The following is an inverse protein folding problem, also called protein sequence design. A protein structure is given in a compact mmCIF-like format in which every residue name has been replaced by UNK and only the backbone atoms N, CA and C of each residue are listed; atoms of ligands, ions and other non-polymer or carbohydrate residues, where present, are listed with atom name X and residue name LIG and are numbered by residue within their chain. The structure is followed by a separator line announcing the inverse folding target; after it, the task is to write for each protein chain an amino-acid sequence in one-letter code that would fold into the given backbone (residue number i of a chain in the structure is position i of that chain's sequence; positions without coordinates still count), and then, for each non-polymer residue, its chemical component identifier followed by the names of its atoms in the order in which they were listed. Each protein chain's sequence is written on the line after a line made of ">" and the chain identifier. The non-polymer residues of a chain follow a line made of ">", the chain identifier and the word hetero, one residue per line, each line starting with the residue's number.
data_IF_997763431924
#
_entry.id   IF_997763431924
#
_cell.length_a   1.000
_cell.length_b   1.000
_cell.length_c   1.000
_cell.angle_alpha   90.00
_cell.angle_beta   90.00
_cell.angle_gamma   90.00
#
_symmetry.space_group_name_H-M   'P 1'
#
loop_
_entity.id
_entity.type
_entity.pdbx_description
1 polymer ?
2 non-polymer ?
3 non-polymer ?
4 water ?
#
# COMPACT_ATOMS: atom_id res chain seq x y z
N UNK A 4 -23.08 6.86 -6.90
CA UNK A 4 -22.65 6.75 -8.33
C UNK A 4 -21.57 5.70 -8.53
N UNK A 5 -20.99 5.65 -9.73
CA UNK A 5 -19.93 4.68 -10.13
C UNK A 5 -18.69 4.90 -9.27
N UNK A 6 -18.23 6.15 -9.15
CA UNK A 6 -17.00 6.53 -8.41
C UNK A 6 -17.13 6.13 -6.94
N UNK A 7 -18.26 6.46 -6.31
CA UNK A 7 -18.58 6.06 -4.91
C UNK A 7 -18.48 4.54 -4.78
N UNK A 8 -19.15 3.81 -5.68
CA UNK A 8 -19.19 2.32 -5.71
C UNK A 8 -17.77 1.76 -5.87
N UNK A 9 -17.00 2.30 -6.81
CA UNK A 9 -15.60 1.84 -7.05
C UNK A 9 -14.75 2.15 -5.81
N UNK A 10 -14.98 3.29 -5.15
CA UNK A 10 -14.22 3.65 -3.92
C UNK A 10 -14.61 2.72 -2.76
N UNK A 11 -15.85 2.23 -2.71
CA UNK A 11 -16.27 1.22 -1.70
C UNK A 11 -15.50 -0.08 -1.93
N UNK A 12 -15.33 -0.51 -3.18
CA UNK A 12 -14.52 -1.71 -3.53
C UNK A 12 -13.08 -1.47 -3.05
N UNK A 13 -12.53 -0.28 -3.31
CA UNK A 13 -11.18 0.11 -2.83
C UNK A 13 -11.12 0.03 -1.31
N UNK A 14 -12.12 0.56 -0.61
CA UNK A 14 -12.14 0.52 0.87
C UNK A 14 -12.18 -0.94 1.34
N UNK A 15 -12.92 -1.81 0.65
CA UNK A 15 -12.97 -3.25 0.96
C UNK A 15 -11.58 -3.87 0.85
N UNK A 16 -10.89 -3.59 -0.25
CA UNK A 16 -9.49 -4.06 -0.49
C UNK A 16 -8.61 -3.57 0.66
N UNK A 17 -8.70 -2.28 0.99
CA UNK A 17 -7.85 -1.67 2.05
C UNK A 17 -8.06 -2.42 3.37
N UNK A 18 -9.32 -2.65 3.74
CA UNK A 18 -9.69 -3.40 4.97
C UNK A 18 -9.05 -4.79 4.93
N UNK A 19 -9.10 -5.46 3.78
CA UNK A 19 -8.49 -6.81 3.63
C UNK A 19 -6.97 -6.71 3.81
N UNK A 20 -6.31 -5.73 3.19
CA UNK A 20 -4.83 -5.60 3.27
C UNK A 20 -4.41 -5.39 4.73
N UNK A 21 -5.26 -4.77 5.55
CA UNK A 21 -4.98 -4.46 6.98
C UNK A 21 -5.47 -5.59 7.89
N UNK A 22 -6.12 -6.63 7.35
CA UNK A 22 -6.79 -7.70 8.14
C UNK A 22 -5.76 -8.74 8.62
N UNK A 23 -6.10 -9.50 9.66
CA UNK A 23 -5.19 -10.51 10.27
C UNK A 23 -4.85 -11.59 9.24
N UNK A 24 -5.74 -11.84 8.27
CA UNK A 24 -5.55 -12.81 7.15
C UNK A 24 -4.17 -12.63 6.51
N UNK A 25 -3.71 -11.39 6.33
CA UNK A 25 -2.49 -11.05 5.55
C UNK A 25 -1.39 -10.47 6.44
N UNK A 26 -1.57 -10.46 7.77
CA UNK A 26 -0.68 -9.77 8.73
C UNK A 26 0.75 -10.31 8.65
N UNK A 27 0.95 -11.59 8.32
CA UNK A 27 2.29 -12.23 8.33
C UNK A 27 3.21 -11.55 7.31
N UNK A 28 2.66 -10.97 6.23
CA UNK A 28 3.46 -10.29 5.17
C UNK A 28 3.04 -8.82 4.99
N UNK A 29 1.92 -8.37 5.56
CA UNK A 29 1.45 -6.98 5.39
C UNK A 29 2.13 -6.03 6.39
N UNK A 30 2.65 -6.55 7.51
CA UNK A 30 3.00 -5.70 8.69
C UNK A 30 4.06 -4.65 8.36
N UNK A 31 5.06 -4.88 7.46
CA UNK A 31 6.03 -3.82 7.15
C UNK A 31 5.40 -2.57 6.51
N UNK A 32 4.19 -2.71 5.96
CA UNK A 32 3.49 -1.67 5.17
C UNK A 32 2.42 -0.96 6.00
N UNK A 33 2.29 -1.30 7.28
CA UNK A 33 1.20 -0.77 8.14
C UNK A 33 1.41 0.72 8.43
N UNK A 34 2.66 1.13 8.64
CA UNK A 34 3.01 2.52 9.05
C UNK A 34 4.15 3.02 8.16
N UNK A 35 4.38 4.35 8.07
CA UNK A 35 5.48 4.89 7.27
C UNK A 35 6.79 4.21 7.66
N UNK A 36 7.62 3.90 6.67
CA UNK A 36 9.00 3.38 6.90
C UNK A 36 9.69 4.34 7.87
N UNK A 37 10.15 3.83 9.01
CA UNK A 37 10.94 4.61 9.99
C UNK A 37 12.41 4.44 9.62
N UNK A 38 12.90 5.28 8.69
CA UNK A 38 14.25 5.19 8.10
C UNK A 38 15.30 5.27 9.21
N UNK A 39 15.15 6.24 10.12
CA UNK A 39 16.09 6.48 11.25
C UNK A 39 16.13 5.25 12.17
N UNK A 40 14.96 4.71 12.54
CA UNK A 40 14.84 3.52 13.43
C UNK A 40 15.50 2.29 12.80
N UNK A 41 15.39 2.12 11.48
CA UNK A 41 15.90 0.92 10.75
C UNK A 41 17.34 1.14 10.27
N UNK A 42 17.90 2.34 10.49
CA UNK A 42 19.27 2.71 10.10
C UNK A 42 19.42 2.91 8.60
N UNK A 43 18.32 3.22 7.90
CA UNK A 43 18.29 3.40 6.42
C UNK A 43 18.49 4.88 6.11
N UNK A 44 19.71 5.39 6.30
CA UNK A 44 20.00 6.85 6.27
C UNK A 44 20.02 7.38 4.83
N UNK A 45 19.85 6.51 3.84
CA UNK A 45 19.75 6.87 2.40
C UNK A 45 18.30 6.74 1.91
N UNK A 46 17.36 6.27 2.75
CA UNK A 46 15.97 5.96 2.32
C UNK A 46 15.32 7.17 1.63
N UNK A 47 15.37 8.36 2.26
CA UNK A 47 14.64 9.57 1.78
C UNK A 47 15.43 10.28 0.67
N UNK A 48 16.66 9.85 0.38
CA UNK A 48 17.42 10.28 -0.82
C UNK A 48 16.97 9.47 -2.03
N UNK A 49 16.57 8.21 -1.81
CA UNK A 49 16.21 7.25 -2.89
C UNK A 49 14.70 7.28 -3.13
N UNK A 50 13.90 7.36 -2.06
CA UNK A 50 12.41 7.35 -2.11
C UNK A 50 11.90 8.78 -1.89
N UNK A 51 11.41 9.41 -2.96
CA UNK A 51 10.98 10.83 -2.96
C UNK A 51 9.55 10.95 -2.43
N UNK A 52 8.74 9.90 -2.59
CA UNK A 52 7.30 9.91 -2.22
C UNK A 52 6.98 8.66 -1.40
N UNK A 53 7.32 8.65 -0.09
CA UNK A 53 6.99 7.52 0.77
C UNK A 53 5.47 7.28 0.80
N UNK A 54 5.07 6.02 0.94
CA UNK A 54 3.63 5.67 1.04
C UNK A 54 3.52 4.39 1.86
N UNK A 55 2.41 4.24 2.58
CA UNK A 55 2.16 3.09 3.48
C UNK A 55 0.65 3.00 3.69
N UNK A 56 0.18 1.90 4.27
CA UNK A 56 -1.27 1.63 4.37
C UNK A 56 -1.95 2.57 5.36
N UNK A 57 -1.26 3.05 6.41
CA UNK A 57 -1.88 4.00 7.37
C UNK A 57 -2.17 5.32 6.63
N UNK A 58 -1.29 5.72 5.72
CA UNK A 58 -1.47 6.96 4.92
C UNK A 58 -2.62 6.76 3.93
N UNK A 59 -2.69 5.59 3.29
CA UNK A 59 -3.81 5.28 2.35
C UNK A 59 -5.13 5.32 3.15
N UNK A 60 -5.14 4.76 4.36
CA UNK A 60 -6.36 4.70 5.21
C UNK A 60 -6.79 6.12 5.57
N UNK A 61 -5.85 6.97 5.99
CA UNK A 61 -6.14 8.39 6.34
C UNK A 61 -6.73 9.10 5.12
N UNK A 62 -6.13 8.91 3.94
CA UNK A 62 -6.59 9.57 2.69
C UNK A 62 -7.99 9.06 2.33
N UNK A 63 -8.26 7.77 2.50
CA UNK A 63 -9.61 7.20 2.23
C UNK A 63 -10.62 7.81 3.22
N UNK A 64 -10.29 7.85 4.51
CA UNK A 64 -11.20 8.37 5.58
C UNK A 64 -11.50 9.86 5.36
N UNK A 65 -10.52 10.62 4.85
CA UNK A 65 -10.62 12.09 4.61
C UNK A 65 -11.26 12.39 3.24
N UNK A 66 -11.69 11.35 2.51
CA UNK A 66 -12.27 11.45 1.14
C UNK A 66 -11.28 12.17 0.22
N UNK A 67 -9.99 11.90 0.38
CA UNK A 67 -8.90 12.49 -0.45
C UNK A 67 -9.00 11.88 -1.86
N UNK A 68 -9.16 10.56 -1.97
CA UNK A 68 -9.22 9.85 -3.27
C UNK A 68 -10.54 10.18 -3.97
N UNK A 69 -10.45 10.68 -5.20
CA UNK A 69 -11.63 11.06 -6.01
C UNK A 69 -12.08 9.86 -6.86
N UNK A 70 -11.21 8.87 -7.08
CA UNK A 70 -11.56 7.66 -7.86
C UNK A 70 -10.63 6.50 -7.50
N UNK A 71 -10.96 5.30 -7.99
CA UNK A 71 -10.23 4.04 -7.73
C UNK A 71 -8.79 4.15 -8.24
N UNK A 72 -8.59 4.78 -9.39
CA UNK A 72 -7.27 4.93 -10.04
C UNK A 72 -6.32 5.66 -9.08
N UNK A 73 -6.81 6.70 -8.39
CA UNK A 73 -5.97 7.52 -7.48
C UNK A 73 -5.57 6.68 -6.27
N UNK A 74 -6.51 5.91 -5.72
CA UNK A 74 -6.26 4.95 -4.62
C UNK A 74 -5.21 3.93 -5.06
N UNK A 75 -5.41 3.30 -6.22
CA UNK A 75 -4.51 2.25 -6.75
C UNK A 75 -3.10 2.81 -6.93
N UNK A 76 -2.98 4.06 -7.40
CA UNK A 76 -1.66 4.71 -7.63
C UNK A 76 -0.88 4.76 -6.32
N UNK A 77 -1.52 5.08 -5.20
CA UNK A 77 -0.85 5.13 -3.87
C UNK A 77 -0.47 3.72 -3.42
N UNK A 78 -1.34 2.73 -3.57
CA UNK A 78 -1.01 1.34 -3.13
C UNK A 78 0.19 0.85 -3.96
N UNK A 79 0.20 1.11 -5.26
CA UNK A 79 1.30 0.65 -6.14
C UNK A 79 2.58 1.45 -5.87
N UNK A 80 2.47 2.74 -5.55
CA UNK A 80 3.63 3.58 -5.14
C UNK A 80 4.30 2.92 -3.93
N UNK A 81 3.50 2.48 -2.97
CA UNK A 81 3.99 1.81 -1.74
C UNK A 81 4.84 0.58 -2.12
N UNK A 82 4.35 -0.27 -3.03
CA UNK A 82 5.09 -1.47 -3.48
C UNK A 82 6.33 -1.05 -4.28
N UNK A 83 6.17 -0.12 -5.22
CA UNK A 83 7.28 0.39 -6.08
C UNK A 83 8.43 0.91 -5.21
N UNK A 84 8.13 1.65 -4.14
CA UNK A 84 9.17 2.18 -3.22
C UNK A 84 9.97 1.01 -2.65
N UNK A 85 9.28 -0.05 -2.23
CA UNK A 85 9.90 -1.27 -1.66
C UNK A 85 10.84 -1.89 -2.70
N UNK A 86 10.38 -2.04 -3.94
CA UNK A 86 11.14 -2.66 -5.06
C UNK A 86 12.31 -1.77 -5.50
N UNK A 87 12.19 -0.45 -5.34
CA UNK A 87 13.25 0.52 -5.73
C UNK A 87 14.38 0.48 -4.70
N UNK A 88 14.04 0.51 -3.41
CA UNK A 88 15.02 0.68 -2.31
C UNK A 88 15.78 -0.63 -2.03
N UNK A 89 15.07 -1.76 -2.04
CA UNK A 89 15.57 -3.05 -1.50
C UNK A 89 16.10 -3.96 -2.60
N UNK A 90 17.12 -4.80 -2.31
CA UNK A 90 17.53 -5.85 -3.23
C UNK A 90 16.36 -6.80 -3.46
N UNK A 91 16.20 -7.34 -4.68
CA UNK A 91 15.01 -8.13 -5.02
C UNK A 91 14.84 -9.45 -4.25
N UNK A 92 15.89 -9.94 -3.58
CA UNK A 92 15.87 -11.23 -2.83
C UNK A 92 15.66 -10.99 -1.33
N UNK A 93 15.47 -9.74 -0.89
CA UNK A 93 15.24 -9.39 0.55
C UNK A 93 13.84 -9.87 0.97
N UNK A 94 13.69 -10.28 2.24
CA UNK A 94 12.41 -10.77 2.81
C UNK A 94 11.31 -9.72 2.62
N UNK A 95 11.60 -8.44 2.83
CA UNK A 95 10.55 -7.37 2.74
C UNK A 95 10.01 -7.32 1.30
N UNK A 96 10.84 -7.60 0.30
CA UNK A 96 10.40 -7.62 -1.13
C UNK A 96 9.50 -8.84 -1.37
N UNK A 97 9.85 -10.01 -0.83
CA UNK A 97 9.02 -11.23 -0.90
C UNK A 97 7.63 -10.93 -0.31
N UNK A 98 7.60 -10.17 0.79
CA UNK A 98 6.34 -9.82 1.50
C UNK A 98 5.55 -8.80 0.68
N UNK A 99 6.23 -7.82 0.07
CA UNK A 99 5.62 -6.84 -0.86
C UNK A 99 4.94 -7.58 -2.03
N UNK A 100 5.65 -8.53 -2.65
CA UNK A 100 5.15 -9.32 -3.81
C UNK A 100 3.85 -10.03 -3.42
N UNK A 101 3.84 -10.68 -2.26
CA UNK A 101 2.67 -11.45 -1.76
C UNK A 101 1.50 -10.50 -1.51
N UNK A 102 1.72 -9.37 -0.85
CA UNK A 102 0.62 -8.40 -0.58
C UNK A 102 0.16 -7.77 -1.90
N UNK A 103 1.07 -7.51 -2.85
CA UNK A 103 0.66 -6.93 -4.15
C UNK A 103 -0.18 -7.95 -4.92
N UNK A 104 0.11 -9.25 -4.81
CA UNK A 104 -0.72 -10.30 -5.45
C UNK A 104 -2.14 -10.21 -4.90
N UNK A 105 -2.29 -10.11 -3.58
CA UNK A 105 -3.62 -9.95 -2.92
C UNK A 105 -4.30 -8.72 -3.53
N UNK A 106 -3.57 -7.60 -3.58
CA UNK A 106 -4.10 -6.31 -4.08
C UNK A 106 -4.55 -6.43 -5.54
N UNK A 107 -3.66 -6.86 -6.43
CA UNK A 107 -3.91 -6.83 -7.89
C UNK A 107 -5.09 -7.74 -8.23
N UNK A 108 -5.18 -8.93 -7.63
CA UNK A 108 -6.26 -9.89 -7.98
C UNK A 108 -7.61 -9.33 -7.53
N UNK A 109 -7.68 -8.68 -6.37
CA UNK A 109 -8.98 -8.13 -5.91
C UNK A 109 -9.29 -6.81 -6.62
N UNK A 110 -8.28 -5.98 -6.90
CA UNK A 110 -8.48 -4.71 -7.65
C UNK A 110 -9.09 -5.04 -9.02
N UNK A 111 -8.67 -6.16 -9.63
CA UNK A 111 -9.13 -6.60 -10.96
C UNK A 111 -10.63 -6.92 -10.93
N UNK A 112 -11.20 -7.21 -9.75
CA UNK A 112 -12.64 -7.54 -9.56
C UNK A 112 -13.46 -6.26 -9.33
N UNK A 113 -12.90 -5.09 -9.68
CA UNK A 113 -13.58 -3.77 -9.61
C UNK A 113 -14.93 -3.85 -10.31
N UNK A 114 -16.03 -3.36 -9.69
CA UNK A 114 -17.32 -3.29 -10.39
C UNK A 114 -17.30 -2.19 -11.46
N UNK A 115 -17.91 -2.47 -12.62
CA UNK A 115 -17.96 -1.55 -13.79
C UNK A 115 -19.19 -0.65 -13.67
X LIG B 1 0.75 -9.14 -9.65
X LIG B 1 1.39 -8.65 -8.49
X LIG B 1 -0.07 -10.34 -9.38
X LIG B 1 0.65 -11.38 -8.74
X LIG C 1 19.01 -1.77 -5.15
X LIG C 1 19.48 -2.41 -3.98
X LIG C 1 17.68 -2.27 -5.59
X LIG C 1 17.35 -1.94 -6.93
X LIG D 1 10.39 -1.39 4.80
X LIG D 1 9.71 -1.41 3.62
X LIG D 1 18.16 -3.97 2.29
X LIG D 1 19.61 -4.39 2.09
X LIG D 1 20.26 -3.11 4.11
X LIG D 1 11.75 -5.38 7.58
X LIG D 1 10.50 -3.55 8.81
X LIG D 1 11.59 -3.89 7.82
X LIG D 1 11.19 -3.29 6.57
X LIG D 1 12.17 -2.75 5.77
X LIG D 1 13.50 -3.15 5.81
X LIG D 1 14.44 -2.54 4.99
X LIG D 1 14.04 -1.55 4.09
X LIG D 1 12.73 -1.18 4.07
X LIG D 1 12.35 -0.19 3.22
X LIG D 1 11.77 -1.73 4.89
X LIG D 1 8.25 -1.10 3.71
X LIG D 1 10.26 -1.64 2.54
X LIG D 1 15.85 -3.02 5.05
X LIG D 1 16.37 -3.35 6.12
X LIG D 1 16.48 -3.13 3.87
X LIG D 1 17.84 -3.63 3.74
X LIG D 1 20.56 -3.36 2.65
X LIG D 1 21.92 -3.78 2.49
X LIG D 1 18.83 -2.61 4.28
X LIG D 1 12.91 -6.07 8.03
X LIG D 1 13.05 -7.43 7.79
X LIG D 1 12.06 -8.12 7.13
X LIG D 1 10.93 -7.46 6.69
X LIG D 1 10.77 -6.10 6.92
#
# INVERSE_FOLDING_TARGET
>A
GSMGKLSEQLKHCNGILKELLSKKHAAYAWPFYKPVDASALGLHDYHDIIKHPMDLSTVKRKMENRDYRDAQEFAADVRLMFSNCYKYNPPDHDVVAMARKLQDVFEFRYAKMPD
>B hetero
1 EDO C1 O1 C2 O2
>C hetero
1 EDO C1 O1 C2 O2
>D hetero
1 LW5 N12 C13 C21 C22 C26 C28 C01 C02 O04 C05 C06 C07 C08 C09 F10 C11 C14 O15 C16 O17 N18 C19 C23 O25 C27 C29 C30 C31 C32 C33
#
